data_IF_059052333816
#
_entry.id   IF_059052333816
#
_cell.length_a   1.000
_cell.length_b   1.000
_cell.length_c   1.000
_cell.angle_alpha   90.00
_cell.angle_beta   90.00
_cell.angle_gamma   90.00
#
_symmetry.space_group_name_H-M   'P 1'
#
loop_
_entity.id
_entity.type
_entity.pdbx_description
1 polymer ?
#
# COMPACT_ATOMS: atom_id res chain seq x y z
N UNK A 1 -17.93 -9.83 -38.94
CA UNK A 1 -18.97 -11.12 -39.62
C UNK A 1 -18.79 -12.29 -39.83
N UNK A 2 -19.12 -13.53 -39.30
CA UNK A 2 -19.01 -15.03 -39.49
C UNK A 2 -19.61 -15.43 -41.03
N UNK A 3 -18.29 -16.30 -41.78
CA UNK A 3 -19.52 -17.25 -42.62
C UNK A 3 -19.46 -17.97 -42.38
N UNK A 4 -20.36 -19.17 -42.36
CA UNK A 4 -20.24 -20.30 -41.96
C UNK A 4 -21.13 -20.80 -43.35
N UNK A 5 -19.82 -21.96 -43.89
CA UNK A 5 -20.83 -23.07 -44.77
C UNK A 5 -20.89 -24.13 -44.31
N UNK A 6 -21.96 -24.89 -44.59
CA UNK A 6 -22.08 -26.96 -44.22
C UNK A 6 -23.16 -27.47 -44.62
N UNK A 7 -23.17 -28.68 -44.39
CA UNK A 7 -24.95 -28.77 -44.79
C UNK A 7 -25.29 -29.28 -43.57
N UNK A 8 -26.52 -28.84 -43.35
CA UNK A 8 -27.79 -28.66 -42.02
C UNK A 8 -27.92 -30.19 -41.81
N UNK A 9 -27.82 -30.11 -40.71
CA UNK A 9 -28.17 -32.29 -40.04
C UNK A 9 -29.09 -32.87 -40.22
N UNK A 10 -30.19 -31.93 -40.25
CA UNK A 10 -31.84 -32.28 -40.38
C UNK A 10 -32.47 -32.38 -41.54
N UNK A 11 -31.53 -31.47 -42.12
CA UNK A 11 -32.69 -31.05 -43.98
C UNK A 11 -31.79 -31.57 -44.75
N UNK A 12 -30.25 -32.03 -44.85
CA UNK A 12 -29.24 -32.48 -45.67
C UNK A 12 -29.19 -31.07 -46.76
N UNK A 13 -29.48 -29.62 -46.24
CA UNK A 13 -29.15 -28.83 -47.31
C UNK A 13 -28.28 -27.80 -47.44
N UNK A 14 -27.50 -27.42 -48.21
CA UNK A 14 -26.10 -26.65 -47.94
C UNK A 14 -26.61 -25.37 -47.78
N UNK A 15 -26.06 -25.41 -46.56
CA UNK A 15 -26.23 -23.77 -45.63
C UNK A 15 -25.42 -22.53 -46.11
N UNK A 16 -25.56 -21.86 -46.50
CA UNK A 16 -24.45 -20.52 -46.14
C UNK A 16 -24.66 -19.32 -45.75
N UNK A 17 -24.80 -18.71 -45.00
CA UNK A 17 -25.49 -17.69 -44.37
C UNK A 17 -24.27 -17.16 -43.64
N UNK A 18 -24.14 -15.61 -43.61
CA UNK A 18 -23.59 -14.52 -42.88
C UNK A 18 -24.35 -14.36 -41.49
N UNK A 19 -23.63 -14.23 -40.48
CA UNK A 19 -24.13 -13.59 -39.31
C UNK A 19 -23.10 -12.56 -39.13
N UNK A 20 -24.05 -11.83 -38.42
CA UNK A 20 -23.45 -10.71 -38.25
C UNK A 20 -23.02 -10.82 -36.60
N UNK A 21 -21.85 -10.80 -36.12
CA UNK A 21 -21.12 -11.22 -34.82
C UNK A 21 -21.96 -10.28 -33.50
N UNK A 22 -22.14 -8.92 -34.38
CA UNK A 22 -22.60 -7.64 -33.35
C UNK A 22 -20.99 -6.84 -33.23
N UNK A 23 -19.88 -7.81 -33.73
CA UNK A 23 -18.97 -6.35 -33.53
C UNK A 23 -18.99 -6.08 -34.88
N UNK A 24 -18.77 -4.82 -34.23
CA UNK A 24 -18.60 -3.39 -34.88
C UNK A 24 -17.55 -3.02 -35.09
N UNK A 25 -16.65 -2.84 -36.23
CA UNK A 25 -15.24 -2.23 -36.64
C UNK A 25 -15.14 -0.95 -35.65
N UNK A 26 -16.07 -0.30 -35.13
CA UNK A 26 -15.64 0.91 -33.94
C UNK A 26 -15.53 0.04 -32.44
N UNK A 27 -15.42 -1.01 -32.54
CA UNK A 27 -15.21 -1.77 -31.08
C UNK A 27 -13.99 -1.38 -30.44
N UNK A 28 -13.39 -0.86 -29.55
CA UNK A 28 -12.75 -0.07 -29.13
C UNK A 28 -11.54 0.64 -29.82
N UNK A 29 -12.46 1.06 -30.96
CA UNK A 29 -11.77 2.44 -32.03
C UNK A 29 -11.47 3.88 -31.39
N UNK A 30 -12.22 3.91 -30.20
CA UNK A 30 -11.78 4.92 -29.37
C UNK A 30 -10.67 4.93 -28.35
N UNK A 31 -10.33 3.28 -28.00
CA UNK A 31 -9.22 3.05 -26.79
C UNK A 31 -8.15 2.41 -27.04
N UNK A 32 -8.63 1.20 -27.78
CA UNK A 32 -7.50 0.52 -28.50
C UNK A 32 -6.65 1.31 -29.57
N UNK A 33 -5.19 1.86 -29.01
CA UNK A 33 -4.20 2.17 -29.72
C UNK A 33 -3.25 2.03 -30.14
N UNK A 34 -3.50 0.58 -30.35
CA UNK A 34 -2.25 -0.23 -30.80
C UNK A 34 -2.86 -1.46 -30.76
N UNK A 35 -2.44 -1.94 -31.72
CA UNK A 35 -2.64 -3.33 -31.95
C UNK A 35 -2.77 -4.48 -31.01
N UNK A 36 -1.79 -4.54 -30.15
CA UNK A 36 -1.61 -5.49 -28.81
C UNK A 36 -2.90 -5.60 -28.22
N UNK A 37 -3.73 -4.16 -28.01
CA UNK A 37 -5.23 -4.35 -27.35
C UNK A 37 -5.72 -5.00 -28.01
N UNK A 38 -6.15 -5.08 -29.05
CA UNK A 38 -6.92 -5.38 -30.29
C UNK A 38 -6.72 -7.58 -29.87
N UNK A 39 -5.51 -7.42 -30.36
CA UNK A 39 -5.38 -8.95 -29.96
C UNK A 39 -5.35 -9.46 -28.73
N UNK A 40 -4.88 -8.61 -27.90
CA UNK A 40 -5.31 -9.15 -26.41
C UNK A 40 -6.74 -9.50 -25.82
N UNK A 41 -7.74 -8.77 -26.76
CA UNK A 41 -8.71 -8.96 -26.34
C UNK A 41 -9.74 -10.10 -27.14
N UNK A 42 -8.73 -11.15 -28.09
CA UNK A 42 -9.27 -11.87 -28.71
C UNK A 42 -8.75 -12.84 -27.86
N UNK A 43 -7.42 -13.07 -27.46
CA UNK A 43 -7.04 -14.11 -26.65
C UNK A 43 -7.91 -14.20 -25.19
N UNK A 44 -8.38 -12.80 -24.35
CA UNK A 44 -9.04 -12.97 -23.13
C UNK A 44 -10.09 -13.69 -23.57
N UNK A 45 -11.09 -13.01 -24.75
CA UNK A 45 -12.58 -13.45 -24.52
C UNK A 45 -12.43 -15.26 -25.02
N UNK A 46 -11.47 -15.46 -25.19
CA UNK A 46 -10.93 -17.01 -25.85
C UNK A 46 -10.73 -18.09 -24.80
N UNK A 47 -10.27 -16.73 -23.80
CA UNK A 47 -9.71 -17.67 -22.07
C UNK A 47 -10.89 -17.54 -21.54
N UNK A 48 -11.80 -16.67 -21.23
CA UNK A 48 -12.48 -16.15 -20.23
C UNK A 48 -14.04 -17.07 -20.78
N UNK A 49 -14.53 -17.33 -22.47
CA UNK A 49 -15.33 -18.31 -22.98
C UNK A 49 -14.81 -19.73 -21.94
N UNK A 50 -13.71 -20.25 -22.27
CA UNK A 50 -13.14 -21.54 -22.16
C UNK A 50 -13.26 -21.86 -20.43
N UNK A 51 -12.57 -20.84 -19.90
CA UNK A 51 -13.32 -21.23 -18.51
C UNK A 51 -14.45 -21.49 -18.02
N UNK A 52 -15.61 -20.59 -18.32
CA UNK A 52 -17.14 -20.75 -18.11
C UNK A 52 -17.72 -21.97 -18.79
N UNK A 53 -16.87 -22.28 -19.77
CA UNK A 53 -17.90 -23.41 -20.83
C UNK A 53 -17.04 -24.93 -19.95
N UNK A 54 -16.04 -24.91 -19.50
CA UNK A 54 -15.05 -25.82 -19.18
C UNK A 54 -14.15 -26.09 -18.15
N UNK A 55 -14.26 -24.99 -17.19
CA UNK A 55 -13.71 -24.76 -15.99
C UNK A 55 -11.86 -24.68 -16.27
N UNK A 56 -11.39 -24.24 -17.07
CA UNK A 56 -10.34 -23.98 -17.55
C UNK A 56 -9.98 -23.50 -18.97
N UNK A 57 -8.65 -22.72 -19.17
CA UNK A 57 -8.26 -22.80 -20.05
C UNK A 57 -7.63 -23.51 -21.74
N UNK A 58 -7.51 -24.76 -21.42
CA UNK A 58 -6.23 -25.92 -21.54
C UNK A 58 -7.13 -25.99 -23.08
N UNK A 59 -8.16 -25.81 -23.76
CA UNK A 59 -8.79 -25.28 -25.15
C UNK A 59 -8.33 -24.48 -25.64
N UNK A 60 -7.70 -23.23 -24.93
CA UNK A 60 -7.36 -22.14 -25.87
C UNK A 60 -5.88 -22.27 -26.67
N UNK A 61 -5.67 -22.13 -27.94
CA UNK A 61 -4.29 -22.35 -28.70
C UNK A 61 -4.51 -20.85 -29.45
N UNK A 62 -3.32 -20.68 -29.27
CA UNK A 62 -2.39 -19.24 -30.33
C UNK A 62 -1.30 -20.08 -31.14
N UNK A 63 -1.30 -20.18 -32.12
CA UNK A 63 -0.33 -20.55 -33.15
C UNK A 63 -0.46 -19.91 -34.55
N UNK A 64 0.87 -19.67 -35.42
CA UNK A 64 1.31 -19.10 -36.33
C UNK A 64 1.15 -20.36 -37.38
N UNK A 65 0.49 -20.05 -38.27
CA UNK A 65 0.15 -20.96 -39.33
C UNK A 65 0.37 -20.51 -40.67
N UNK A 66 -0.18 -21.59 -41.62
CA UNK A 66 0.11 -21.30 -43.14
C UNK A 66 -1.40 -20.50 -43.74
N UNK A 67 -1.41 -20.08 -44.60
CA UNK A 67 -2.90 -19.33 -45.32
C UNK A 67 -3.35 -20.58 -45.80
N UNK A 68 -2.91 -21.58 -45.86
CA UNK A 68 -3.65 -22.78 -46.64
C UNK A 68 -4.47 -23.47 -45.70
N UNK A 69 -3.85 -23.67 -44.23
CA UNK A 69 -4.76 -23.88 -43.04
C UNK A 69 -5.84 -22.81 -42.31
N UNK A 70 -6.04 -22.06 -43.09
CA UNK A 70 -7.19 -20.96 -42.65
C UNK A 70 -8.28 -21.19 -43.08
N UNK A 71 -8.74 -22.19 -42.24
CA UNK A 71 -10.10 -22.56 -42.56
C UNK A 71 -11.11 -22.76 -40.98
N UNK A 72 -12.50 -22.82 -41.42
CA UNK A 72 -13.13 -23.04 -39.94
C UNK A 72 -13.04 -24.50 -39.68
N UNK A 73 -13.34 -24.43 -38.22
CA UNK A 73 -13.10 -26.08 -37.48
C UNK A 73 -14.57 -26.19 -36.74
N UNK A 74 -15.28 -27.18 -36.82
CA UNK A 74 -16.49 -27.60 -36.25
C UNK A 74 -16.00 -27.43 -35.03
N UNK A 75 -17.39 -26.96 -34.11
CA UNK A 75 -17.51 -26.66 -32.55
C UNK A 75 -16.10 -25.43 -32.35
N UNK A 76 -15.27 -25.06 -32.50
CA UNK A 76 -14.35 -24.39 -32.52
C UNK A 76 -14.35 -22.72 -32.97
N UNK A 77 -14.58 -21.13 -32.40
CA UNK A 77 -14.40 -20.10 -33.13
C UNK A 77 -12.78 -20.02 -32.91
N UNK A 78 -12.56 -19.70 -34.51
CA UNK A 78 -11.04 -19.47 -34.85
C UNK A 78 -11.28 -18.37 -35.61
N UNK A 79 -9.93 -17.51 -34.64
CA UNK A 79 -9.84 -15.95 -35.20
C UNK A 79 -8.78 -15.58 -36.10
N UNK A 80 -8.64 -15.52 -37.19
CA UNK A 80 -7.17 -15.44 -37.92
C UNK A 80 -7.18 -13.87 -38.07
N UNK A 81 -5.57 -13.19 -37.25
CA UNK A 81 -5.22 -12.07 -38.10
C UNK A 81 -3.66 -12.07 -38.94
N UNK A 82 -4.23 -10.91 -39.74
CA UNK A 82 -2.90 -11.46 -40.92
C UNK A 82 -1.63 -11.20 -40.16
N UNK A 83 -0.41 -11.65 -40.74
CA UNK A 83 1.04 -11.82 -39.61
C UNK A 83 1.73 -10.78 -40.43
N UNK A 84 2.02 -9.31 -39.13
CA UNK A 84 3.26 -8.44 -39.56
C UNK A 84 3.78 -8.24 -38.39
N UNK A 85 4.62 -7.19 -38.20
CA UNK A 85 5.30 -7.19 -36.87
C UNK A 85 5.37 -6.72 -35.76
N UNK A 86 3.88 -6.29 -35.86
CA UNK A 86 3.22 -6.15 -34.14
C UNK A 86 2.67 -7.41 -34.10
N UNK A 87 1.74 -7.73 -35.04
CA UNK A 87 1.30 -9.15 -34.30
C UNK A 87 2.18 -10.27 -33.83
N UNK A 88 3.20 -10.21 -35.06
CA UNK A 88 4.48 -10.88 -33.75
C UNK A 88 5.50 -10.84 -33.44
N UNK A 89 5.68 -9.43 -32.49
CA UNK A 89 5.99 -8.91 -31.69
C UNK A 89 5.21 -9.05 -30.27
N UNK A 90 3.84 -9.07 -30.32
CA UNK A 90 2.40 -9.56 -29.74
C UNK A 90 2.47 -11.18 -29.16
N UNK A 91 3.05 -11.91 -30.28
CA UNK A 91 3.03 -13.71 -30.09
C UNK A 91 4.11 -13.86 -29.24
N UNK A 92 5.65 -12.98 -29.84
CA UNK A 92 6.86 -13.69 -28.84
C UNK A 92 6.62 -13.02 -27.65
N UNK A 93 5.76 -11.80 -26.89
CA UNK A 93 6.10 -11.81 -26.24
C UNK A 93 4.24 -12.12 -25.16
N UNK A 94 3.77 -12.91 -25.42
CA UNK A 94 2.36 -13.71 -25.31
C UNK A 94 2.42 -13.83 -23.66
N UNK A 95 3.53 -14.45 -23.34
CA UNK A 95 3.68 -14.83 -21.79
C UNK A 95 3.77 -13.56 -20.96
N UNK A 96 4.12 -12.92 -21.40
CA UNK A 96 4.23 -11.38 -21.01
C UNK A 96 2.61 -10.46 -20.42
N UNK A 97 1.96 -11.00 -21.52
CA UNK A 97 0.27 -10.36 -21.35
C UNK A 97 -0.52 -11.21 -20.73
N UNK A 98 0.12 -12.82 -20.73
CA UNK A 98 -0.93 -13.18 -19.89
C UNK A 98 -0.15 -14.80 -19.24
N UNK A 99 -0.37 -14.60 -18.29
CA UNK A 99 0.00 -15.77 -16.71
C UNK A 99 -0.57 -16.67 -17.17
N UNK A 100 -1.79 -17.28 -17.81
CA UNK A 100 -1.89 -18.55 -18.31
C UNK A 100 -0.64 -19.47 -18.97
N UNK A 101 -0.15 -18.75 -19.78
CA UNK A 101 0.89 -19.13 -20.96
C UNK A 101 2.37 -19.22 -20.34
N UNK A 102 2.50 -18.26 -19.63
CA UNK A 102 3.68 -18.62 -19.09
C UNK A 102 3.98 -18.77 -17.11
N UNK A 103 3.09 -18.37 -16.55
CA UNK A 103 3.25 -18.97 -14.89
C UNK A 103 1.73 -19.24 -14.52
N UNK A 104 1.53 -20.31 -14.94
CA UNK A 104 0.10 -20.78 -14.53
C UNK A 104 -0.19 -20.75 -12.99
N UNK A 105 0.49 -21.28 -12.62
CA UNK A 105 0.57 -21.50 -10.96
C UNK A 105 0.56 -20.57 -10.56
N UNK A 106 0.93 -19.35 -10.79
CA UNK A 106 0.79 -17.86 -9.97
C UNK A 106 -0.43 -16.87 -10.61
N UNK A 107 -1.51 -17.79 -11.07
CA UNK A 107 -2.65 -16.94 -11.15
C UNK A 107 -3.86 -17.42 -9.79
N UNK A 108 -3.44 -17.79 -8.83
CA UNK A 108 -4.27 -17.39 -7.82
C UNK A 108 -3.50 -16.93 -6.70
N UNK A 109 -2.55 -16.17 -7.35
CA UNK A 109 -1.95 -15.05 -6.48
C UNK A 109 -1.79 -13.52 -6.42
N UNK A 110 -2.37 -12.60 -5.62
CA UNK A 110 -2.47 -11.35 -5.85
C UNK A 110 -1.05 -10.46 -5.84
N UNK A 111 -0.10 -11.21 -5.15
CA UNK A 111 1.45 -10.59 -5.37
C UNK A 111 2.34 -11.43 -5.87
N UNK A 112 2.89 -11.39 -7.07
CA UNK A 112 4.19 -11.78 -7.98
C UNK A 112 5.54 -11.26 -7.86
N UNK A 113 6.27 -12.34 -7.50
CA UNK A 113 7.88 -12.20 -7.51
C UNK A 113 7.82 -10.98 -8.62
N UNK A 114 8.82 -10.36 -8.56
CA UNK A 114 9.63 -9.21 -9.88
C UNK A 114 10.15 -10.47 -10.70
N UNK A 115 9.54 -10.16 -12.00
CA UNK A 115 10.01 -10.99 -12.82
C UNK A 115 10.17 -10.43 -14.15
N UNK A 116 10.66 -10.50 -15.36
CA UNK A 116 10.49 -10.18 -16.91
C UNK A 116 9.42 -9.71 -17.58
N UNK A 117 8.15 -9.31 -17.05
CA UNK A 117 7.06 -8.96 -17.46
C UNK A 117 6.82 -7.66 -17.85
N UNK A 118 7.96 -6.75 -17.79
CA UNK A 118 7.74 -5.57 -18.18
C UNK A 118 8.23 -5.41 -20.25
N UNK A 119 7.50 -4.63 -21.03
CA UNK A 119 7.57 -4.29 -22.16
C UNK A 119 8.72 -4.24 -22.24
N UNK A 120 9.40 -3.10 -21.94
CA UNK A 120 10.55 -2.62 -21.98
C UNK A 120 11.52 -2.27 -21.18
N UNK A 121 12.19 -1.52 -20.44
CA UNK A 121 13.85 -1.98 -19.81
C UNK A 121 13.36 -1.63 -18.70
N UNK A 122 12.35 -0.85 -18.17
CA UNK A 122 11.52 0.22 -17.18
C UNK A 122 11.48 -1.41 -15.97
N UNK A 123 11.42 -1.11 -14.52
CA UNK A 123 11.26 -2.01 -13.77
C UNK A 123 9.71 -1.49 -12.79
N UNK A 124 9.13 -1.25 -13.43
CA UNK A 124 7.62 -0.40 -12.97
C UNK A 124 6.53 -1.90 -13.09
N UNK A 125 5.83 -1.67 -12.14
CA UNK A 125 4.94 -2.98 -11.64
C UNK A 125 4.33 -3.18 -12.48
N UNK A 126 3.70 -4.62 -13.38
CA UNK A 126 3.07 -4.58 -14.39
C UNK A 126 1.66 -5.33 -13.30
N UNK A 127 0.71 -4.94 -14.10
CA UNK A 127 -0.68 -5.15 -13.47
C UNK A 127 -1.46 -6.00 -14.03
N UNK A 128 -1.81 -6.97 -13.69
CA UNK A 128 -2.48 -8.30 -14.17
C UNK A 128 -4.35 -7.90 -13.10
N UNK A 129 -5.13 -8.85 -14.56
CA UNK A 129 -6.63 -8.90 -13.68
C UNK A 129 -6.63 -10.21 -14.26
N UNK A 130 -6.56 -11.38 -13.57
CA UNK A 130 -6.91 -12.78 -13.56
C UNK A 130 -6.61 -13.61 -14.65
N UNK A 131 -4.71 -12.98 -14.58
CA UNK A 131 -4.38 -14.11 -15.20
C UNK A 131 -3.97 -12.98 -16.89
N UNK A 132 -4.74 -11.67 -17.14
CA UNK A 132 -4.40 -11.07 -18.08
C UNK A 132 -4.10 -9.91 -17.41
N UNK A 133 -3.06 -9.22 -18.38
CA UNK A 133 -2.41 -7.65 -18.48
C UNK A 133 -3.48 -6.99 -18.46
N UNK A 134 -3.22 -6.02 -17.56
CA UNK A 134 -3.94 -4.82 -17.88
C UNK A 134 -2.64 -3.65 -18.09
N UNK A 135 -2.07 -2.98 -17.66
CA UNK A 135 -0.96 -2.07 -17.82
C UNK A 135 0.33 -2.36 -17.02
N UNK A 136 0.73 -1.68 -17.49
CA UNK A 136 2.20 -1.37 -16.43
C UNK A 136 1.93 -0.08 -15.77
N UNK A 137 2.57 0.14 -14.25
CA UNK A 137 2.35 1.51 -13.55
C UNK A 137 3.16 2.63 -14.34
N UNK A 138 2.67 3.26 -15.32
CA UNK A 138 3.80 4.19 -15.92
C UNK A 138 3.79 5.85 -15.33
N UNK A 139 3.17 6.09 -14.36
CA UNK A 139 3.49 7.58 -13.54
C UNK A 139 4.49 7.68 -12.22
N UNK A 140 5.02 6.36 -12.25
CA UNK A 140 6.47 6.32 -11.37
C UNK A 140 7.46 6.08 -12.18
N UNK A 141 8.22 6.70 -11.79
CA UNK A 141 10.09 6.01 -12.78
C UNK A 141 10.67 4.79 -11.40
N UNK A 142 10.05 4.94 -10.30
CA UNK A 142 10.73 4.09 -9.12
C UNK A 142 10.26 2.56 -9.23
N UNK A 143 11.24 1.77 -8.78
CA UNK A 143 11.25 0.19 -9.22
C UNK A 143 10.41 -0.43 -8.36
N UNK A 144 9.56 -0.84 -8.39
CA UNK A 144 8.72 -1.91 -7.90
C UNK A 144 9.01 -2.79 -7.41
N UNK A 145 8.97 -3.49 -6.29
CA UNK A 145 9.29 -4.92 -5.79
C UNK A 145 8.44 -5.96 -6.35
N UNK A 146 7.14 -5.77 -6.54
CA UNK A 146 6.85 -6.83 -7.25
C UNK A 146 5.68 -6.34 -8.14
N UNK A 147 4.75 -7.46 -8.90
CA UNK A 147 3.96 -7.41 -10.27
C UNK A 147 2.67 -8.55 -9.31
N UNK A 148 1.79 -7.49 -9.63
CA UNK A 148 0.17 -7.97 -9.13
C UNK A 148 -0.82 -8.34 -10.04
N UNK A 149 -1.72 -9.85 -9.39
CA UNK A 149 -2.74 -10.45 -9.89
C UNK A 149 -4.04 -9.81 -9.29
N UNK A 150 -4.37 -8.76 -9.52
CA UNK A 150 -5.54 -8.57 -9.10
C UNK A 150 -6.80 -8.96 -9.31
N UNK A 151 -7.49 -10.14 -9.18
CA UNK A 151 -8.97 -10.10 -9.55
C UNK A 151 -10.37 -9.86 -9.62
N UNK A 152 -10.36 -8.89 -8.32
CA UNK A 152 -11.02 -7.75 -8.27
C UNK A 152 -10.99 -6.60 -8.85
N UNK A 153 -9.78 -5.72 -9.41
CA UNK A 153 -9.66 -4.92 -10.20
C UNK A 153 -10.68 -4.20 -10.98
N UNK A 154 -11.20 -3.05 -10.81
CA UNK A 154 -12.24 -2.17 -11.49
C UNK A 154 -11.77 -1.90 -12.89
N UNK A 155 -12.05 -2.40 -14.11
CA UNK A 155 -11.17 -2.07 -15.09
C UNK A 155 -12.78 -1.51 -16.14
N UNK A 156 -12.36 -0.65 -16.97
CA UNK A 156 -13.53 -0.16 -18.26
C UNK A 156 -13.98 -1.25 -18.93
N UNK A 157 -14.49 -0.64 -20.15
CA UNK A 157 -14.78 -1.24 -20.97
C UNK A 157 -14.26 -1.93 -21.51
N UNK A 158 -12.79 -1.46 -22.17
CA UNK A 158 -11.15 -1.29 -22.82
C UNK A 158 -10.36 -2.12 -21.63
N UNK A 159 -10.63 -2.34 -20.92
CA UNK A 159 -9.93 -3.29 -19.85
C UNK A 159 -8.53 -2.42 -19.35
N UNK A 160 -8.54 -0.96 -19.20
CA UNK A 160 -8.06 -0.18 -18.75
C UNK A 160 -8.28 0.00 -17.16
N UNK A 161 -7.36 0.54 -16.37
CA UNK A 161 -7.66 0.96 -14.91
C UNK A 161 -7.12 1.92 -14.45
N UNK A 162 -7.50 3.21 -13.68
CA UNK A 162 -6.82 4.06 -13.44
C UNK A 162 -5.55 3.82 -12.32
N UNK A 163 -4.82 5.20 -12.56
CA UNK A 163 -3.74 4.63 -11.84
C UNK A 163 -4.34 4.60 -10.28
N UNK A 164 -5.04 5.38 -9.45
CA UNK A 164 -5.78 5.72 -8.16
C UNK A 164 -6.10 4.26 -7.87
N UNK A 165 -7.16 3.57 -8.55
CA UNK A 165 -8.00 1.99 -8.57
C UNK A 165 -6.62 0.91 -8.06
N UNK A 166 -5.04 1.18 -9.32
CA UNK A 166 -3.99 0.25 -9.21
C UNK A 166 -3.25 0.58 -7.90
N UNK A 167 -3.08 1.55 -7.61
CA UNK A 167 -2.54 1.96 -6.34
C UNK A 167 -3.08 1.02 -5.30
N UNK A 168 -4.34 1.62 -4.90
CA UNK A 168 -5.56 1.86 -3.86
C UNK A 168 -5.55 -0.12 -4.03
N UNK A 169 -5.82 -1.08 -5.10
CA UNK A 169 -5.97 -2.58 -5.04
C UNK A 169 -4.17 -2.94 -4.85
N UNK A 170 -3.34 -2.22 -5.37
CA UNK A 170 -2.06 -3.26 -4.90
C UNK A 170 -1.82 -2.58 -3.56
N UNK A 171 -2.09 -1.55 -2.79
CA UNK A 171 -1.59 -1.37 -0.92
C UNK A 171 -2.84 -2.28 -0.75
N UNK A 172 -3.94 -2.92 -1.07
CA UNK A 172 -4.79 -3.70 -0.33
C UNK A 172 -4.32 -4.88 -0.69
N UNK A 173 -3.71 -5.57 -1.85
CA UNK A 173 -2.80 -6.69 -1.69
C UNK A 173 -1.77 -6.67 -1.10
N UNK A 174 -1.29 -5.82 -0.84
CA UNK A 174 0.45 -5.38 0.50
C UNK A 174 -0.22 -5.73 1.85
N UNK A 175 -1.39 -4.93 1.98
CA UNK A 175 -1.79 -4.89 3.26
C UNK A 175 -2.07 -6.92 3.29
N UNK A 176 -2.54 -7.68 2.91
CA UNK A 176 -2.94 -8.49 3.21
C UNK A 176 -1.65 -9.80 3.22
N UNK A 177 -0.61 -9.25 2.79
CA UNK A 177 0.43 -10.00 2.24
C UNK A 177 0.98 -10.78 3.29
N UNK A 178 1.68 -12.11 3.05
CA UNK A 178 1.76 -12.84 3.55
C UNK A 178 3.24 -12.49 4.32
N UNK A 179 3.75 -13.05 5.52
CA UNK A 179 5.47 -12.67 6.38
C UNK A 179 6.34 -12.35 5.56
N UNK A 180 6.41 -13.21 4.66
CA UNK A 180 7.48 -13.62 3.81
C UNK A 180 7.75 -12.49 2.59
N UNK A 181 6.43 -11.65 1.95
CA UNK A 181 6.34 -10.43 1.07
C UNK A 181 6.53 -9.28 1.80
N UNK A 182 5.94 -9.13 3.29
CA UNK A 182 6.14 -7.98 3.98
C UNK A 182 7.37 -7.88 4.01
N UNK A 183 8.55 -8.76 4.74
CA UNK A 183 9.66 -8.80 4.54
C UNK A 183 10.51 -8.51 3.65
N UNK A 184 10.28 -8.58 2.25
CA UNK A 184 11.37 -8.16 1.65
C UNK A 184 11.11 -6.69 1.32
N UNK A 185 9.67 -6.20 2.11
CA UNK A 185 9.32 -4.62 1.91
C UNK A 185 10.31 -4.23 3.20
N UNK A 186 10.48 -4.32 3.70
CA UNK A 186 11.54 -4.06 5.70
C UNK A 186 12.42 -4.49 5.20
N UNK A 187 12.87 -5.39 4.56
CA UNK A 187 14.57 -5.46 4.03
C UNK A 187 14.54 -4.54 3.06
N UNK A 188 13.98 -4.05 1.94
CA UNK A 188 13.99 -3.07 0.88
C UNK A 188 14.35 -1.39 2.42
N UNK A 189 13.27 -1.46 2.86
CA UNK A 189 13.18 -0.59 3.51
C UNK A 189 14.79 0.07 4.32
N UNK A 190 15.28 -1.14 5.15
CA UNK A 190 16.38 -1.12 6.22
C UNK A 190 17.64 -1.33 5.48
N UNK A 191 17.27 -2.16 4.36
CA UNK A 191 19.16 -2.61 3.65
C UNK A 191 19.50 -2.24 2.34
N UNK A 192 18.17 -0.92 1.93
CA UNK A 192 19.05 -0.16 0.12
C UNK A 192 18.61 1.33 0.82
N UNK A 193 19.71 2.06 0.21
CA UNK A 193 19.62 3.50 0.12
C UNK A 193 18.20 3.49 -1.25
N UNK A 194 17.85 3.06 -1.93
CA UNK A 194 16.99 3.24 -3.24
C UNK A 194 15.22 2.39 -2.46
N UNK A 195 14.42 4.02 -2.36
CA UNK A 195 13.30 3.13 -2.32
C UNK A 195 12.84 2.24 -3.60
N UNK A 196 11.04 2.30 -2.91
CA UNK A 196 10.47 1.42 -4.10
C UNK A 196 9.36 2.01 -3.73
N UNK A 197 8.35 1.35 -5.34
CA UNK A 197 7.29 1.72 -5.66
C UNK A 197 6.19 1.74 -4.18
N UNK A 198 6.18 0.55 -3.93
CA UNK A 198 5.59 -0.21 -2.84
C UNK A 198 5.13 1.21 -1.32
N UNK A 199 6.62 1.81 -1.23
CA UNK A 199 6.13 2.79 0.16
C UNK A 199 6.03 3.94 -0.22
N UNK A 200 5.30 4.08 -1.78
CA UNK A 200 4.56 5.65 -1.48
C UNK A 200 3.40 4.97 -1.60
N UNK A 201 2.77 3.52 -1.03
CA UNK A 201 1.24 3.58 -1.25
C UNK A 201 0.69 4.41 -0.07
N UNK A 202 -0.31 4.97 -0.35
CA UNK A 202 -1.41 5.38 1.46
C UNK A 202 -1.78 5.06 1.74
N UNK A 203 -2.31 5.12 2.96
CA UNK A 203 -2.25 5.11 4.16
C UNK A 203 -3.77 3.97 4.22
N UNK A 204 -4.74 4.57 3.21
CA UNK A 204 -6.32 4.19 3.28
C UNK A 204 -5.96 2.72 2.55
N UNK A 205 -5.17 2.87 1.67
CA UNK A 205 -5.00 1.65 0.65
C UNK A 205 -4.10 -0.02 1.89
N UNK A 206 -3.31 0.92 2.79
CA UNK A 206 -2.44 -0.15 3.40
C UNK A 206 -3.56 -0.73 5.00
N UNK A 207 -4.64 -0.05 5.51
CA UNK A 207 -5.28 -0.15 6.44
C UNK A 207 -5.96 -1.16 6.53
N UNK A 208 -6.61 -1.34 7.75
CA UNK A 208 -7.48 -2.29 7.78
C UNK A 208 -9.00 -1.83 7.03
N UNK A 209 -9.84 -2.76 6.44
CA UNK A 209 -11.20 -2.67 6.52
C UNK A 209 -12.12 -3.04 7.23
N UNK A 210 -13.55 -2.39 7.04
CA UNK A 210 -14.49 -2.53 7.94
C UNK A 210 -15.20 -4.11 7.51
N UNK A 211 -14.63 -4.74 6.08
CA UNK A 211 -14.72 -5.87 5.92
C UNK A 211 -14.16 -7.00 5.85
N UNK A 212 -13.09 -6.79 6.99
CA UNK A 212 -12.02 -7.79 7.20
C UNK A 212 -12.69 -8.46 8.94
N UNK A 213 -12.46 -9.68 8.60
CA UNK A 213 -12.94 -10.93 9.75
C UNK A 213 -11.88 -10.17 10.48
N UNK A 214 -12.37 -11.03 12.09
CA UNK A 214 -11.43 -11.03 12.90
C UNK A 214 -10.14 -12.07 12.85
N UNK A 215 -10.61 -13.10 11.95
CA UNK A 215 -9.72 -13.90 11.86
C UNK A 215 -8.29 -13.31 10.53
N UNK A 216 -8.93 -12.65 9.69
CA UNK A 216 -8.49 -11.55 8.62
C UNK A 216 -7.58 -10.65 9.13
N UNK A 217 -8.05 -9.79 10.09
CA UNK A 217 -7.13 -8.99 10.95
C UNK A 217 -6.17 -9.51 11.91
N UNK A 218 -6.31 -10.40 12.80
CA UNK A 218 -5.49 -11.52 13.56
C UNK A 218 -4.58 -11.74 12.86
N UNK A 219 -4.54 -12.11 11.52
CA UNK A 219 -3.40 -13.02 10.87
C UNK A 219 -2.63 -11.71 9.93
N UNK A 220 -2.91 -10.50 9.64
CA UNK A 220 -2.57 -9.07 9.53
C UNK A 220 -1.74 -8.81 10.02
N UNK A 221 -2.59 -8.47 11.19
CA UNK A 221 -1.28 -8.01 12.27
C UNK A 221 0.00 -9.18 12.38
N UNK A 222 -0.28 -10.41 12.74
CA UNK A 222 0.88 -11.33 12.87
C UNK A 222 1.84 -11.53 11.98
N UNK A 223 1.03 -11.48 10.43
CA UNK A 223 2.49 -11.24 9.93
C UNK A 223 3.21 -10.11 9.58
N UNK A 224 2.34 -8.80 9.82
CA UNK A 224 3.23 -7.70 9.99
C UNK A 224 3.87 -7.11 10.99
N UNK A 225 3.61 -7.81 12.32
CA UNK A 225 4.64 -7.75 13.33
C UNK A 225 5.58 -8.78 13.47
N UNK A 226 5.44 -9.87 12.43
CA UNK A 226 6.54 -11.11 12.20
C UNK A 226 7.18 -10.90 11.37
N UNK A 227 7.25 -10.26 10.48
CA UNK A 227 7.49 -9.62 8.99
C UNK A 227 9.07 -8.27 9.39
N UNK A 228 8.80 -7.39 10.42
CA UNK A 228 8.90 -6.40 11.18
C UNK A 228 10.72 -7.52 11.70
N UNK A 229 9.68 -7.57 12.82
CA UNK A 229 10.84 -8.40 14.03
C UNK A 229 11.76 -9.58 12.69
N UNK A 230 11.43 -10.25 12.01
CA UNK A 230 12.62 -11.20 11.33
C UNK A 230 13.63 -10.18 10.58
N UNK A 231 13.33 -8.75 10.02
CA UNK A 231 14.25 -8.00 9.37
C UNK A 231 14.98 -6.97 10.61
N UNK A 232 14.18 -6.63 10.97
CA UNK A 232 14.59 -5.44 12.08
C UNK A 232 15.00 -5.73 13.45
N UNK A 233 14.78 -7.18 14.11
CA UNK A 233 15.38 -7.12 15.41
C UNK A 233 13.79 -6.72 16.29
N UNK A 234 14.01 -7.12 17.69
CA UNK A 234 13.25 -7.26 18.51
C UNK A 234 13.19 -5.42 19.21
N UNK A 235 14.00 -4.80 19.08
CA UNK A 235 14.78 -4.08 19.54
C UNK A 235 14.26 -2.74 18.48
N UNK A 236 13.43 -3.09 17.50
CA UNK A 236 13.71 -2.37 16.25
C UNK A 236 12.28 -1.52 16.67
N UNK A 237 11.99 0.12 16.25
CA UNK A 237 11.08 0.84 16.09
C UNK A 237 10.83 1.05 14.82
N UNK A 238 9.68 1.38 14.55
CA UNK A 238 9.30 1.95 12.90
C UNK A 238 9.08 3.32 13.14
N UNK A 239 9.55 3.98 13.00
CA UNK A 239 9.16 5.51 12.77
C UNK A 239 9.35 6.49 11.82
N UNK A 240 8.71 7.73 11.51
CA UNK A 240 8.95 9.07 11.00
C UNK A 240 10.28 9.65 11.49
N UNK A 241 10.08 10.68 11.14
CA UNK A 241 11.52 11.33 11.07
C UNK A 241 11.54 12.07 12.46
N UNK A 242 10.71 12.76 12.86
CA UNK A 242 10.12 13.27 14.19
C UNK A 242 10.49 12.75 15.24
N UNK A 243 10.81 11.54 15.93
CA UNK A 243 10.83 10.67 16.92
C UNK A 243 12.14 10.07 17.26
N UNK A 244 13.33 9.80 16.31
CA UNK A 244 14.61 9.54 16.22
C UNK A 244 15.44 9.21 16.98
N UNK A 245 15.46 11.09 17.45
CA UNK A 245 16.38 11.21 19.14
C UNK A 245 16.07 10.36 20.49
N UNK A 246 14.86 10.87 20.39
CA UNK A 246 13.50 10.16 21.63
C UNK A 246 14.18 8.83 21.64
N UNK A 247 14.01 7.85 20.61
CA UNK A 247 14.11 6.76 20.56
C UNK A 247 15.44 6.15 20.92
N UNK A 248 16.44 6.78 20.17
CA UNK A 248 17.90 6.67 20.26
C UNK A 248 18.34 6.47 21.84
N UNK A 249 18.01 7.37 22.45
CA UNK A 249 18.15 8.27 23.96
C UNK A 249 17.63 6.98 25.07
N UNK A 250 16.29 6.10 24.52
CA UNK A 250 15.63 5.04 25.78
C UNK A 250 16.17 4.11 25.34
N UNK A 251 17.12 3.38 24.03
CA UNK A 251 17.95 2.40 23.96
C UNK A 251 17.17 1.54 22.57
N UNK A 252 16.45 2.05 22.22
CA UNK A 252 15.88 1.39 21.26
C UNK A 252 16.14 1.91 19.49
N UNK A 253 16.42 1.03 18.29
CA UNK A 253 16.74 1.12 17.27
C UNK A 253 15.94 1.51 16.20
N UNK A 254 15.65 2.96 16.25
CA UNK A 254 14.76 3.83 14.72
C UNK A 254 14.70 3.50 13.68
N UNK A 255 14.16 2.99 12.85
CA UNK A 255 13.88 2.48 11.83
C UNK A 255 12.95 3.39 11.04
N UNK A 256 13.77 4.45 9.92
CA UNK A 256 12.97 5.54 9.04
C UNK A 256 12.16 4.90 8.02
N UNK A 257 10.73 5.48 8.04
CA UNK A 257 10.15 4.48 7.45
C UNK A 257 8.75 6.15 6.61
N UNK A 258 8.17 6.31 5.70
CA UNK A 258 7.39 6.99 5.05
C UNK A 258 6.36 6.82 6.27
N UNK A 259 5.96 7.87 6.30
CA UNK A 259 4.25 8.22 7.53
C UNK A 259 2.94 7.95 7.26
N UNK A 260 2.66 6.74 5.76
CA UNK A 260 2.10 6.20 5.61
C UNK A 260 2.07 5.03 5.88
N UNK A 261 3.05 4.16 5.85
CA UNK A 261 3.80 2.97 6.18
C UNK A 261 3.62 2.61 7.85
N UNK A 262 4.31 3.63 8.29
CA UNK A 262 4.09 4.12 9.92
C UNK A 262 3.15 3.21 10.59
N UNK A 263 2.26 4.45 9.94
CA UNK A 263 0.89 4.39 10.58
C UNK A 263 -0.38 3.11 10.11
N UNK A 264 0.37 2.67 9.12
CA UNK A 264 -0.31 1.44 8.25
C UNK A 264 0.08 0.34 9.50
N UNK A 265 1.29 0.02 9.83
CA UNK A 265 2.11 -0.69 10.81
C UNK A 265 1.49 -0.93 12.30
N UNK A 266 1.50 0.63 12.45
CA UNK A 266 0.90 0.55 13.79
C UNK A 266 -0.07 0.15 14.06
N UNK A 267 -1.52 0.38 13.21
CA UNK A 267 -2.48 -0.52 13.36
C UNK A 267 -2.50 -1.99 13.78
N UNK A 268 -1.55 -2.59 12.92
CA UNK A 268 -0.65 -4.13 12.56
C UNK A 268 -0.34 -4.41 14.10
N UNK A 269 -0.07 -3.35 14.97
CA UNK A 269 0.75 -3.65 15.99
C UNK A 269 1.88 -3.85 15.71
N UNK A 270 2.93 -3.33 14.88
CA UNK A 270 4.11 -3.24 14.79
C UNK A 270 4.71 -2.57 15.58
N UNK A 271 5.88 -2.23 16.31
CA UNK A 271 6.26 -1.16 17.57
C UNK A 271 6.92 -0.13 16.55
N UNK A 272 6.12 0.90 17.15
CA UNK A 272 6.02 2.83 17.22
C UNK A 272 6.34 3.62 18.21
N UNK A 273 6.52 4.78 17.99
CA UNK A 273 6.95 5.75 18.72
C UNK A 273 5.55 5.75 20.10
N UNK A 274 4.16 5.74 19.27
CA UNK A 274 3.53 6.16 20.16
C UNK A 274 2.95 5.02 21.18
N UNK A 275 3.44 3.98 20.80
CA UNK A 275 3.96 2.57 21.88
C UNK A 275 5.23 2.17 23.00
N UNK A 276 6.04 2.47 22.98
CA UNK A 276 7.06 3.17 23.30
C UNK A 276 7.91 4.29 23.93
N UNK A 277 6.88 5.65 23.66
CA UNK A 277 7.52 6.91 24.55
C UNK A 277 6.13 7.17 24.81
N UNK A 278 6.15 8.24 26.25
CA UNK A 278 4.85 8.68 26.81
C UNK A 278 4.76 9.96 25.92
N UNK A 279 3.54 10.57 26.24
CA UNK A 279 3.06 12.00 25.19
C UNK A 279 4.27 13.11 25.33
N UNK A 280 4.95 12.84 26.80
CA UNK A 280 6.02 14.10 26.81
C UNK A 280 7.45 13.80 26.11
N UNK A 281 8.10 12.54 25.89
CA UNK A 281 9.10 11.96 25.16
C UNK A 281 8.55 12.46 23.57
N UNK A 282 7.42 12.07 23.07
CA UNK A 282 7.27 12.11 21.84
C UNK A 282 6.75 13.85 21.76
N UNK A 283 6.47 14.77 22.70
CA UNK A 283 6.50 16.14 22.10
C UNK A 283 7.90 16.70 22.49
N UNK A 284 9.21 15.71 22.43
CA UNK A 284 10.61 16.33 22.60
C UNK A 284 10.63 16.86 24.11
N UNK A 285 9.80 16.99 24.77
CA UNK A 285 9.97 16.93 26.46
C UNK A 285 10.30 16.53 27.49
N UNK A 286 11.57 16.90 28.00
CA UNK A 286 12.57 15.87 28.86
C UNK A 286 11.83 16.91 30.61
N UNK A 287 11.25 15.61 31.38
CA UNK A 287 11.17 15.93 32.73
C UNK A 287 11.79 15.82 33.33
N UNK A 288 11.74 16.53 34.46
CA UNK A 288 12.73 16.80 35.70
C UNK A 288 12.37 17.26 36.97
N UNK A 289 12.71 16.60 38.10
CA UNK A 289 12.28 17.16 39.08
C UNK A 289 12.16 18.44 39.50
N UNK A 290 11.59 18.96 40.21
CA UNK A 290 11.75 20.29 40.64
C UNK A 290 12.22 21.09 41.48
N UNK A 291 12.51 22.65 39.99
CA UNK A 291 13.55 23.45 41.00
C UNK A 291 13.16 23.99 42.26
N UNK A 292 13.51 24.33 42.68
CA UNK A 292 13.37 25.36 44.05
C UNK A 292 12.41 26.51 43.70
N UNK A 293 12.57 27.02 42.27
CA UNK A 293 11.87 28.27 41.74
C UNK A 293 10.84 27.57 41.81
N UNK A 294 10.83 26.17 40.37
CA UNK A 294 9.05 25.97 40.64
C UNK A 294 8.57 25.65 41.59
N UNK A 295 8.91 25.55 42.26
CA UNK A 295 8.16 24.52 43.79
C UNK A 295 7.97 25.84 44.45
N UNK A 296 8.81 27.28 44.75
CA UNK A 296 8.38 28.18 45.22
C UNK A 296 7.05 29.01 44.30
N UNK A 297 6.94 29.21 43.43
CA UNK A 297 6.25 29.96 42.26
C UNK A 297 4.83 28.99 43.02
N UNK A 298 4.58 27.91 42.85
CA UNK A 298 3.63 26.82 43.04
C UNK A 298 3.12 26.95 44.55
N UNK A 299 3.82 26.56 45.01
CA UNK A 299 3.60 27.02 46.90
C UNK A 299 3.25 28.41 47.44
N UNK A 300 3.47 29.32 46.20
CA UNK A 300 2.54 30.91 46.78
C UNK A 300 1.93 31.02 46.33
N UNK A 301 1.32 30.03 45.11
CA UNK A 301 0.15 30.14 44.33
C UNK A 301 -1.24 29.20 44.85
N UNK A 302 -0.96 28.67 45.06
CA UNK A 302 -1.23 27.84 46.56
C UNK A 302 -1.40 28.55 48.13
N UNK A 303 -0.70 28.85 48.40
CA UNK A 303 -0.57 30.02 49.84
C UNK A 303 -1.90 30.94 49.39
N UNK A 304 -2.02 31.60 48.55
CA UNK A 304 -3.27 32.37 48.38
C UNK A 304 -4.65 32.11 47.84
N UNK A 305 -4.23 30.48 47.50
CA UNK A 305 -5.73 30.00 46.82
C UNK A 305 -6.12 29.35 48.42
N UNK A 306 -5.64 28.92 49.21
CA UNK A 306 -5.91 28.16 50.92
C UNK A 306 -6.45 29.71 51.44
N UNK A 307 -5.77 30.67 51.18
CA UNK A 307 -5.93 32.14 52.24
C UNK A 307 -7.11 32.68 51.76
N UNK A 308 -7.88 32.35 50.53
CA UNK A 308 -9.42 32.68 50.01
C UNK A 308 -10.02 31.20 50.15
N UNK A 309 -9.80 30.34 50.47
CA UNK A 309 -10.79 29.34 50.89
C UNK A 309 -11.21 28.22 49.30
N UNK A 310 -10.50 28.78 47.95
CA UNK A 310 -10.41 28.14 46.55
C UNK A 310 -10.11 26.69 46.61
N UNK A 311 -9.39 26.40 47.53
CA UNK A 311 -8.60 24.81 46.91
C UNK A 311 -10.00 24.05 46.86
N UNK A 312 -11.68 23.73 46.96
CA UNK A 312 -12.20 22.99 47.12
C UNK A 312 -12.27 21.65 47.85
N UNK A 313 -11.19 21.64 49.06
CA UNK A 313 -10.93 20.22 49.43
C UNK A 313 -10.12 19.33 49.08
N UNK A 314 -9.37 19.98 47.86
CA UNK A 314 -8.35 19.30 47.08
C UNK A 314 -6.67 19.95 48.26
N UNK A 315 -5.74 18.88 47.50
CA UNK A 315 -4.24 19.21 48.19
C UNK A 315 -3.58 19.76 46.93
N UNK A 316 -2.34 20.44 47.66
CA UNK A 316 -1.84 21.42 46.34
C UNK A 316 -0.89 19.77 46.00
N UNK A 317 -1.22 20.47 44.32
CA UNK A 317 -0.42 19.50 43.48
C UNK A 317 1.18 19.34 43.47
N UNK A 318 1.39 17.89 43.13
CA UNK A 318 2.85 18.16 43.21
C UNK A 318 3.30 18.79 41.73
N UNK A 319 4.62 19.01 41.68
CA UNK A 319 5.61 19.85 40.77
C UNK A 319 6.12 19.08 39.79
N UNK A 320 6.93 19.23 38.70
CA UNK A 320 7.58 18.94 37.94
C UNK A 320 8.17 19.88 37.18
N UNK A 321 9.37 20.25 36.44
CA UNK A 321 10.04 20.70 35.27
C UNK A 321 10.18 19.90 34.19
N UNK A 322 9.95 20.44 32.90
CA UNK A 322 10.24 20.30 31.86
C UNK A 322 11.69 21.28 30.82
N UNK A 323 12.03 20.54 29.86
CA UNK A 323 12.55 21.27 28.66
C UNK A 323 11.87 20.85 27.77
N UNK A 324 11.78 21.87 26.74
CA UNK A 324 11.46 21.31 25.27
C UNK A 324 12.18 21.84 24.09
N UNK A 325 11.95 21.55 23.15
CA UNK A 325 11.86 22.44 22.06
C UNK A 325 11.32 23.04 21.61
N UNK A 326 11.93 24.71 20.82
CA UNK A 326 10.96 25.45 20.68
C UNK A 326 10.50 24.71 19.64
N UNK A 327 8.74 25.12 19.74
CA UNK A 327 8.06 24.70 18.45
C UNK A 327 7.81 25.58 17.13
N UNK A 328 8.09 25.72 16.61
CA UNK A 328 7.50 26.92 15.58
C UNK A 328 7.71 28.54 16.14
N UNK A 329 8.63 28.65 16.96
CA UNK A 329 8.91 29.94 17.68
C UNK A 329 7.40 30.16 19.11
N UNK A 330 6.52 29.06 19.49
CA UNK A 330 5.99 29.06 20.62
C UNK A 330 6.24 28.52 21.48
N UNK A 331 6.53 28.72 23.02
CA UNK A 331 7.40 28.44 24.24
C UNK A 331 5.94 28.06 24.94
N UNK A 332 5.79 26.74 25.63
CA UNK A 332 5.03 26.62 26.46
C UNK A 332 5.57 26.26 27.93
N UNK A 333 4.80 27.51 28.64
CA UNK A 333 5.42 27.93 30.04
C UNK A 333 5.22 27.17 30.83
N UNK A 334 3.78 26.30 30.81
CA UNK A 334 3.91 24.83 31.94
C UNK A 334 2.20 24.60 31.59
N UNK A 335 2.24 23.59 32.51
CA UNK A 335 0.66 22.75 31.65
C UNK A 335 0.60 22.10 33.29
N UNK A 336 -0.89 21.73 33.44
CA UNK A 336 -1.42 20.65 34.41
C UNK A 336 -1.89 19.26 33.58
N UNK A 337 -1.42 18.19 34.14
CA UNK A 337 -2.07 17.06 33.84
C UNK A 337 -2.12 15.99 34.83
N UNK A 338 -3.14 15.25 34.82
CA UNK A 338 -3.14 13.98 35.64
C UNK A 338 -2.75 14.04 37.41
N UNK A 339 -3.09 15.15 37.73
CA UNK A 339 -2.93 15.88 39.36
C UNK A 339 -1.68 16.18 39.41
N UNK A 340 -0.72 16.59 37.96
CA UNK A 340 0.75 17.75 38.70
C UNK A 340 0.75 18.27 37.91
N UNK A 341 1.52 19.47 38.33
CA UNK A 341 1.71 21.06 37.82
C UNK A 341 3.04 20.45 36.95
N UNK A 342 3.15 20.94 35.88
CA UNK A 342 4.59 20.67 35.06
C UNK A 342 4.71 22.41 34.59
N UNK A 343 6.04 22.70 35.30
CA UNK A 343 6.81 24.42 34.65
C UNK A 343 7.93 24.60 33.83
N UNK A 344 7.88 24.99 32.57
CA UNK A 344 8.77 25.10 32.13
C UNK A 344 10.37 25.26 32.55
N UNK A 345 11.50 24.64 32.47
CA UNK A 345 12.33 24.88 33.34
C UNK A 345 13.77 26.36 33.03
N UNK A 346 13.08 27.07 31.81
CA UNK A 346 13.85 28.03 31.59
C UNK A 346 13.03 29.20 32.12
N UNK A 347 11.82 29.08 32.61
CA UNK A 347 11.24 30.48 33.64
C UNK A 347 11.10 29.74 35.33
N UNK A 348 11.99 28.81 35.39
CA UNK A 348 11.99 28.68 37.02
C UNK A 348 13.90 27.93 37.40
N UNK A 349 14.39 29.02 36.93
CA UNK A 349 16.02 28.40 36.78
C UNK A 349 16.34 27.92 38.22
N UNK A 350 17.30 27.36 38.97
CA UNK A 350 17.48 26.51 39.90
C UNK A 350 18.25 27.65 40.90
N UNK A 351 18.01 27.69 42.25
CA UNK A 351 18.21 28.50 42.87
C UNK A 351 17.62 29.80 43.68
N UNK A 352 16.53 29.77 43.01
CA UNK A 352 16.23 31.40 42.79
C UNK A 352 14.84 31.09 43.98
N UNK A 353 14.53 31.23 45.16
CA UNK A 353 13.52 30.92 45.76
C UNK A 353 12.54 31.99 46.58
N UNK A 354 13.39 33.61 46.29
CA UNK A 354 12.34 35.02 46.54
C UNK A 354 11.02 35.09 46.00
N UNK A 355 10.12 35.10 46.42
CA UNK A 355 8.77 35.47 45.57
C UNK A 355 8.89 36.80 44.73
N UNK A 356 9.49 37.67 45.07
CA UNK A 356 9.53 38.86 44.33
C UNK A 356 10.36 38.95 43.29
N UNK A 357 11.12 38.49 43.12
CA UNK A 357 12.26 37.76 41.88
C UNK A 357 10.85 37.29 40.37
N UNK A 358 10.06 36.14 41.52
CA UNK A 358 9.14 35.19 40.52
C UNK A 358 8.29 36.15 39.59
N UNK A 359 7.69 37.08 40.22
CA UNK A 359 6.32 38.04 40.17
C UNK A 359 6.68 38.52 38.88
N UNK A 360 7.61 38.54 37.93
CA UNK A 360 8.44 39.81 37.11
C UNK A 360 8.57 38.80 35.84
N UNK A 361 8.44 37.48 36.14
CA UNK A 361 9.18 36.15 34.99
C UNK A 361 8.23 35.52 34.70
N UNK A 362 7.42 35.04 35.41
CA UNK A 362 5.68 33.98 35.36
C UNK A 362 4.50 34.90 35.00
#
# INVERSE_FOLDING_TARGET
MVKYGGTDQYSGASRSSTEDLGFVLDYGKQDWNEVALALREFVSNAIDRSIREWGDWSGVTIEIVDEAQVRAKRNYTRVFVPMNAEVLDFFNNLGRWFLHFSEPEMLGKAILPKNNRNLGDRKAAVIYRRGVRVREFESSDQESLFDYNLNDLTIDESRKASDWDVKHACGKALADADKDILAMLFDRLLNSDKGCWELGFDTYSLQSTYRDSAESEARKRRNWQEAFSLVAGEDAVLTGNGSVEQLERKGYKPVKAPECLVNAAEQYGVQTPAKVLTLDEMAGRSITEPTDSAQAAVDFVWSVIEQHGLHNGKEKPPVRCFTSILDAGVMLNGYYRDGVVYINADLAPAGTSEPSVLSHRL
#
